data_IF_787294809184
#
_entry.id   IF_787294809184
#
_cell.length_a   1.000
_cell.length_b   1.000
_cell.length_c   1.000
_cell.angle_alpha   90.00
_cell.angle_beta   90.00
_cell.angle_gamma   90.00
#
_symmetry.space_group_name_H-M   'P 1'
#
loop_
_entity.id
_entity.type
_entity.pdbx_description
1 polymer ?
#
# COMPACT_ATOMS: atom_id res chain seq x y z
N UNK A 1 19.84 -10.98 -21.43
CA UNK A 1 19.26 -11.90 -20.55
C UNK A 1 20.22 -12.16 -19.41
N UNK A 2 19.74 -12.02 -18.33
CA UNK A 2 20.51 -12.10 -16.95
C UNK A 2 20.69 -13.26 -16.41
N UNK A 3 22.19 -14.35 -16.37
CA UNK A 3 21.67 -16.17 -16.26
C UNK A 3 21.80 -16.07 -14.88
N UNK A 4 21.27 -15.29 -14.16
CA UNK A 4 21.28 -15.40 -12.55
C UNK A 4 19.37 -15.74 -12.64
N UNK A 5 19.28 -14.66 -13.34
CA UNK A 5 16.98 -14.78 -13.74
C UNK A 5 17.09 -14.53 -14.76
N UNK A 6 17.08 -15.69 -15.59
CA UNK A 6 16.02 -16.38 -16.55
C UNK A 6 14.70 -15.85 -16.75
N UNK A 7 14.13 -15.99 -15.98
CA UNK A 7 12.46 -15.62 -15.45
C UNK A 7 12.75 -14.41 -15.78
N UNK A 8 13.24 -13.64 -15.71
CA UNK A 8 13.29 -11.76 -15.91
C UNK A 8 12.20 -11.60 -17.06
N UNK A 9 12.20 -11.99 -18.12
CA UNK A 9 11.20 -11.80 -19.70
C UNK A 9 9.60 -12.04 -19.07
N UNK A 10 9.58 -12.85 -18.29
CA UNK A 10 8.22 -13.20 -17.99
C UNK A 10 7.86 -13.04 -16.65
N UNK A 11 8.90 -12.17 -15.58
CA UNK A 11 8.25 -11.34 -14.43
C UNK A 11 8.35 -10.17 -15.43
N UNK A 12 8.40 -9.37 -15.95
CA UNK A 12 8.08 -8.49 -16.34
C UNK A 12 7.05 -7.75 -17.59
N UNK A 13 6.58 -9.31 -17.76
CA UNK A 13 5.21 -9.29 -18.84
C UNK A 13 4.17 -9.10 -18.05
N UNK A 14 3.62 -8.31 -18.15
CA UNK A 14 2.10 -8.57 -16.90
C UNK A 14 1.33 -9.17 -17.74
N UNK A 15 0.90 -9.57 -19.03
CA UNK A 15 -0.29 -10.22 -19.08
C UNK A 15 0.18 -11.86 -19.42
N UNK A 16 1.44 -12.08 -19.64
CA UNK A 16 1.91 -13.39 -18.83
C UNK A 16 1.80 -13.64 -17.38
N UNK A 17 1.98 -12.62 -16.89
CA UNK A 17 1.84 -12.54 -15.26
C UNK A 17 0.60 -12.74 -14.72
N UNK A 18 -0.62 -11.79 -15.41
CA UNK A 18 -2.19 -12.45 -14.69
C UNK A 18 -2.07 -13.86 -14.85
N UNK A 19 -2.09 -15.01 -15.56
CA UNK A 19 -2.23 -16.32 -15.54
C UNK A 19 -1.86 -17.14 -14.55
N UNK A 20 -0.31 -16.44 -14.20
CA UNK A 20 0.44 -17.14 -12.88
C UNK A 20 -0.12 -16.56 -11.95
N UNK A 21 -0.05 -15.37 -11.93
CA UNK A 21 -0.48 -14.68 -10.35
C UNK A 21 -2.49 -15.38 -10.18
N UNK A 22 -3.07 -15.42 -11.32
CA UNK A 22 -4.44 -15.96 -10.99
C UNK A 22 -4.40 -17.87 -10.53
N UNK A 23 -3.55 -17.77 -10.78
CA UNK A 23 -3.22 -19.68 -10.22
C UNK A 23 -2.97 -19.31 -8.87
N UNK A 24 -1.57 -18.74 -9.10
CA UNK A 24 -1.01 -18.77 -7.53
C UNK A 24 -2.27 -18.08 -6.48
N UNK A 25 -2.96 -17.18 -6.82
CA UNK A 25 -3.50 -16.08 -5.87
C UNK A 25 -4.95 -17.35 -4.28
N UNK A 26 -4.86 -18.32 -5.38
CA UNK A 26 -6.19 -18.74 -4.52
C UNK A 26 -5.60 -20.37 -4.39
N UNK A 27 -6.55 -21.16 -3.38
CA UNK A 27 -6.22 -22.55 -2.54
C UNK A 27 -6.48 -23.35 -3.70
N UNK A 28 -7.36 -23.29 -4.22
CA UNK A 28 -8.14 -24.39 -4.96
C UNK A 28 -8.87 -23.76 -6.66
N UNK A 29 -8.86 -24.44 -7.40
CA UNK A 29 -9.33 -24.11 -8.85
C UNK A 29 -11.16 -23.79 -8.11
N UNK A 30 -11.93 -24.81 -6.99
CA UNK A 30 -13.29 -24.00 -7.25
C UNK A 30 -13.50 -22.84 -6.02
N UNK A 31 -12.14 -21.91 -6.05
CA UNK A 31 -12.39 -21.05 -5.43
C UNK A 31 -11.68 -19.82 -6.13
N UNK A 32 -10.92 -20.19 -7.31
CA UNK A 32 -10.07 -19.30 -7.93
C UNK A 32 -11.13 -18.92 -9.19
N UNK A 33 -12.11 -19.66 -9.57
CA UNK A 33 -13.19 -19.66 -11.11
C UNK A 33 -13.57 -18.91 -10.11
N UNK A 34 -14.24 -18.62 -9.14
CA UNK A 34 -15.25 -17.43 -8.50
C UNK A 34 -14.53 -16.05 -8.76
N UNK A 35 -13.43 -15.96 -8.98
CA UNK A 35 -12.58 -14.61 -9.46
C UNK A 35 -12.16 -14.46 -10.72
N UNK A 36 -11.85 -13.24 -10.87
CA UNK A 36 -11.35 -12.96 -12.40
C UNK A 36 -10.18 -11.45 -12.29
N UNK A 37 -9.44 -11.76 -12.64
CA UNK A 37 -8.42 -10.59 -13.02
C UNK A 37 -8.84 -10.14 -13.89
N UNK A 38 -9.32 -8.75 -14.18
CA UNK A 38 -9.45 -7.91 -14.75
C UNK A 38 -8.54 -7.42 -15.76
N UNK A 39 -7.30 -6.79 -15.19
CA UNK A 39 -6.79 -5.80 -15.42
C UNK A 39 -5.40 -6.57 -14.37
N UNK A 40 -3.85 -6.48 -14.80
CA UNK A 40 -2.51 -6.65 -13.98
C UNK A 40 -1.60 -5.47 -14.73
N UNK A 41 -1.37 -4.84 -14.02
CA UNK A 41 -0.39 -3.61 -14.77
C UNK A 41 0.61 -3.60 -13.50
N UNK A 42 2.17 -3.60 -14.23
CA UNK A 42 3.43 -3.74 -13.34
C UNK A 42 3.34 -2.09 -12.79
N UNK A 43 3.25 -1.77 -11.61
CA UNK A 43 3.29 -0.29 -11.03
C UNK A 43 4.80 0.01 -10.79
N UNK A 44 5.72 -0.76 -10.71
CA UNK A 44 6.95 -0.99 -9.94
C UNK A 44 7.92 -2.06 -10.07
N UNK A 45 9.44 -1.38 -10.25
CA UNK A 45 10.15 -2.69 -10.70
C UNK A 45 11.66 -2.02 -9.96
N UNK A 46 12.37 -2.62 -9.39
CA UNK A 46 13.56 -2.50 -8.68
C UNK A 46 14.30 -4.03 -9.28
N UNK A 47 15.31 -4.24 -10.67
CA UNK A 47 15.96 -4.71 -10.93
C UNK A 47 17.65 -4.40 -10.10
N UNK A 48 18.15 -5.45 -9.25
CA UNK A 48 19.93 -5.53 -8.89
C UNK A 48 20.18 -6.57 -9.75
N UNK A 49 20.94 -6.49 -10.87
CA UNK A 49 21.60 -7.64 -11.29
C UNK A 49 22.24 -8.46 -10.60
N UNK A 50 21.97 -9.35 -11.25
CA UNK A 50 22.90 -11.08 -10.25
C UNK A 50 22.11 -11.50 -9.24
N UNK A 51 21.27 -10.94 -8.49
CA UNK A 51 20.72 -10.53 -7.49
C UNK A 51 19.43 -10.74 -7.00
N UNK A 52 18.66 -10.26 -7.46
CA UNK A 52 17.51 -10.28 -7.71
C UNK A 52 16.43 -8.73 -8.21
N UNK A 53 15.39 -9.36 -8.99
CA UNK A 53 14.77 -8.35 -9.13
C UNK A 53 13.47 -8.59 -8.36
N UNK A 54 12.24 -6.94 -8.12
CA UNK A 54 11.18 -6.80 -7.43
C UNK A 54 10.52 -6.31 -8.22
N UNK A 55 8.97 -7.03 -8.15
CA UNK A 55 8.21 -6.24 -9.01
C UNK A 55 6.90 -6.25 -8.24
N UNK A 56 6.35 -5.08 -8.37
CA UNK A 56 4.72 -5.04 -7.69
C UNK A 56 3.69 -4.84 -8.68
N UNK A 57 2.87 -5.45 -8.81
CA UNK A 57 1.97 -5.65 -9.66
C UNK A 57 0.38 -4.72 -8.78
N UNK A 58 -0.26 -4.46 -9.73
CA UNK A 58 -2.10 -3.97 -9.28
C UNK A 58 -2.96 -4.97 -10.13
N UNK A 59 -3.63 -5.38 -9.20
CA UNK A 59 -4.37 -6.14 -10.54
C UNK A 59 -5.74 -5.59 -9.46
N UNK A 60 -6.80 -5.87 -10.86
CA UNK A 60 -8.23 -5.29 -10.47
C UNK A 60 -8.98 -6.38 -10.54
N UNK A 61 -9.31 -7.08 -9.85
CA UNK A 61 -10.17 -8.46 -9.25
C UNK A 61 -11.68 -7.96 -8.87
N UNK A 62 -12.32 -8.95 -9.53
CA UNK A 62 -13.78 -9.00 -9.54
C UNK A 62 -14.16 -10.30 -8.99
N UNK A 63 -14.99 -10.84 -7.90
CA UNK A 63 -15.61 -12.09 -7.48
C UNK A 63 -16.77 -11.72 -8.17
N UNK A 64 -17.03 -12.80 -9.14
CA UNK A 64 -18.04 -13.21 -10.34
C UNK A 64 -19.14 -13.51 -9.71
N UNK A 65 -19.25 -14.11 -8.45
CA UNK A 65 -20.63 -14.74 -7.29
C UNK A 65 -21.37 -13.38 -7.10
N UNK A 66 -20.32 -12.67 -6.13
CA UNK A 66 -20.45 -11.59 -5.24
C UNK A 66 -20.91 -10.44 -6.27
N UNK A 67 -20.17 -10.03 -7.47
CA UNK A 67 -20.17 -8.48 -7.73
C UNK A 67 -19.19 -7.68 -7.08
N UNK A 68 -18.59 -8.82 -6.53
CA UNK A 68 -17.55 -7.52 -5.24
C UNK A 68 -16.22 -7.09 -6.51
N UNK A 69 -15.99 -5.67 -6.83
CA UNK A 69 -14.77 -5.25 -7.10
C UNK A 69 -13.79 -4.53 -6.12
N UNK A 70 -12.62 -5.13 -6.74
CA UNK A 70 -11.46 -4.26 -6.30
C UNK A 70 -10.07 -4.12 -6.51
N UNK A 71 -9.36 -3.39 -6.12
CA UNK A 71 -8.11 -3.76 -6.24
C UNK A 71 -6.77 -4.31 -5.24
N UNK A 72 -6.05 -5.16 -5.80
CA UNK A 72 -4.99 -6.26 -4.84
C UNK A 72 -3.53 -5.88 -5.54
N UNK A 73 -3.03 -5.17 -4.44
CA UNK A 73 -1.40 -4.76 -4.67
C UNK A 73 -0.83 -6.48 -4.09
N UNK A 74 0.34 -6.98 -5.31
CA UNK A 74 1.51 -7.82 -5.00
C UNK A 74 2.38 -7.33 -5.06
N UNK A 75 3.18 -7.52 -4.20
CA UNK A 75 4.83 -7.33 -4.36
C UNK A 75 5.44 -8.69 -4.32
N UNK A 76 6.17 -8.27 -5.28
CA UNK A 76 7.35 -10.08 -5.84
C UNK A 76 8.47 -9.88 -5.92
N UNK A 77 9.49 -10.72 -5.47
CA UNK A 77 10.57 -10.94 -5.31
C UNK A 77 11.25 -11.95 -5.90
N UNK A 78 11.69 -11.79 -7.41
CA UNK A 78 12.68 -13.55 -7.86
C UNK A 78 13.78 -13.28 -7.07
N UNK A 79 14.45 -14.59 -6.75
CA UNK A 79 15.34 -14.97 -6.79
C UNK A 79 16.33 -15.67 -7.61
N UNK A 80 17.40 -16.10 -7.45
CA UNK A 80 18.12 -17.12 -8.51
C UNK A 80 18.61 -18.21 -7.44
N UNK A 81 18.90 -19.23 -8.56
CA UNK A 81 19.39 -20.17 -8.16
C UNK A 81 19.16 -21.34 -6.63
N UNK A 82 17.37 -21.21 -6.96
CA UNK A 82 16.63 -21.86 -5.87
C UNK A 82 16.67 -21.24 -4.41
N UNK A 83 16.43 -19.82 -4.49
CA UNK A 83 16.75 -19.17 -3.30
C UNK A 83 15.39 -18.50 -2.91
N UNK A 84 14.19 -19.27 -3.50
CA UNK A 84 13.23 -18.64 -3.12
C UNK A 84 12.11 -19.88 -1.89
N UNK A 85 12.47 -20.50 -1.99
CA UNK A 85 12.14 -21.63 -1.49
C UNK A 85 12.28 -21.58 0.23
N UNK A 86 13.34 -20.82 0.37
CA UNK A 86 13.89 -21.14 2.07
C UNK A 86 13.28 -19.64 2.35
N UNK A 87 13.00 -18.55 1.56
CA UNK A 87 12.93 -17.22 1.71
C UNK A 87 11.34 -17.20 2.07
N UNK A 88 10.41 -17.88 1.41
CA UNK A 88 8.85 -18.43 1.16
C UNK A 88 8.71 -19.16 2.87
N UNK A 89 9.55 -20.33 2.96
CA UNK A 89 9.67 -20.87 4.51
C UNK A 89 9.76 -19.98 5.42
N UNK A 90 10.89 -18.83 5.24
CA UNK A 90 11.20 -17.99 6.27
C UNK A 90 9.56 -17.01 6.42
N UNK A 91 9.07 -16.54 5.81
CA UNK A 91 7.90 -15.24 5.45
C UNK A 91 6.76 -15.98 5.93
N UNK A 92 6.78 -17.71 5.80
CA UNK A 92 4.99 -18.26 6.32
C UNK A 92 5.40 -18.55 7.65
N UNK A 93 6.17 -18.27 8.02
CA UNK A 93 6.07 -18.09 9.98
C UNK A 93 5.73 -16.99 10.80
N UNK A 94 5.79 -15.80 9.45
CA UNK A 94 5.47 -14.70 9.97
C UNK A 94 3.79 -14.75 10.33
N UNK A 95 3.16 -13.81 11.21
CA UNK A 95 1.93 -13.26 10.85
C UNK A 95 1.52 -12.83 10.23
N UNK A 96 0.89 -12.86 9.03
CA UNK A 96 0.66 -12.15 7.97
C UNK A 96 -1.05 -11.95 8.08
N UNK A 97 -1.89 -11.05 7.78
CA UNK A 97 -2.91 -10.46 7.55
C UNK A 97 -3.58 -10.95 6.51
N UNK A 98 -4.95 -11.57 6.38
CA UNK A 98 -5.87 -12.21 5.39
C UNK A 98 -5.98 -10.83 4.30
N UNK A 99 -4.86 -10.74 3.06
CA UNK A 99 -5.30 -9.60 1.95
C UNK A 99 -6.91 -9.60 1.73
N UNK A 100 -7.49 -8.65 0.81
CA UNK A 100 -8.95 -8.88 0.52
C UNK A 100 -9.33 -10.06 -0.49
N UNK A 101 -7.92 -9.98 -1.70
CA UNK A 101 -8.16 -10.90 -2.68
C UNK A 101 -6.99 -12.08 -2.55
N UNK A 102 -7.39 -13.41 -2.27
CA UNK A 102 -6.44 -14.83 -2.50
C UNK A 102 -5.55 -14.83 -1.48
N UNK A 103 -4.69 -15.27 -1.35
CA UNK A 103 -3.59 -15.21 0.18
C UNK A 103 -2.44 -14.53 0.54
N UNK A 104 -2.57 -14.15 1.37
CA UNK A 104 -1.45 -13.64 1.79
C UNK A 104 -0.03 -14.10 1.34
N UNK A 105 0.20 -14.92 1.33
CA UNK A 105 1.78 -14.94 0.66
C UNK A 105 2.04 -16.35 -0.45
N UNK A 106 2.43 -16.21 -1.42
CA UNK A 106 2.87 -17.11 -2.68
C UNK A 106 4.13 -17.18 -2.45
N UNK A 107 4.37 -18.54 -2.73
CA UNK A 107 5.05 -18.96 -4.23
C UNK A 107 5.75 -19.68 -5.25
N UNK A 108 5.91 -19.20 -5.94
CA UNK A 108 5.73 -19.47 -7.40
C UNK A 108 7.21 -20.16 -8.34
N UNK A 109 7.47 -21.55 -7.23
CA UNK A 109 8.73 -22.04 -7.52
C UNK A 109 9.20 -21.92 -9.10
N UNK A 110 8.08 -22.26 -10.11
CA UNK A 110 8.55 -22.02 -11.58
C UNK A 110 9.64 -20.89 -11.97
N UNK A 111 9.05 -19.89 -10.75
CA UNK A 111 9.59 -18.34 -11.41
C UNK A 111 10.64 -17.54 -10.57
N UNK A 112 11.37 -18.86 -9.46
CA UNK A 112 11.39 -18.25 -8.07
C UNK A 112 11.02 -17.47 -7.47
N UNK A 113 9.86 -17.38 -7.64
CA UNK A 113 9.42 -15.56 -6.78
C UNK A 113 8.38 -16.19 -5.69
N UNK A 114 8.73 -15.42 -4.71
CA UNK A 114 7.69 -15.02 -3.46
C UNK A 114 7.31 -14.24 -3.69
N UNK A 115 5.74 -14.00 -3.47
CA UNK A 115 5.04 -12.48 -3.43
C UNK A 115 3.83 -12.67 -2.36
N UNK A 116 4.00 -11.34 -1.66
CA UNK A 116 3.02 -10.41 -0.26
C UNK A 116 2.20 -10.23 -0.95
N UNK A 117 1.00 -10.27 -0.25
CA UNK A 117 -0.49 -9.62 -1.13
C UNK A 117 -0.41 -8.60 0.30
N UNK A 118 -0.44 -7.08 -0.41
CA UNK A 118 -0.69 -6.03 0.35
C UNK A 118 -1.61 -6.39 1.15
N UNK A 119 -2.08 -6.24 2.38
CA UNK A 119 -1.29 -5.02 2.68
C UNK A 119 0.22 -5.90 3.80
N UNK A 120 0.20 -6.93 3.48
CA UNK A 120 1.58 -8.07 3.60
C UNK A 120 2.66 -7.19 2.87
N UNK A 121 3.98 -7.09 3.48
CA UNK A 121 5.66 -6.57 3.14
C UNK A 121 6.29 -7.25 3.48
N UNK A 122 7.20 -7.66 2.93
CA UNK A 122 8.56 -8.37 3.66
C UNK A 122 9.36 -7.46 4.64
N UNK A 123 9.23 -6.18 4.40
CA UNK A 123 9.99 -5.44 5.64
C UNK A 123 9.63 -4.54 5.92
N UNK A 124 8.22 -4.36 5.58
CA UNK A 124 7.38 -3.18 6.28
C UNK A 124 6.20 -3.46 7.09
N UNK A 125 6.49 -4.25 7.84
CA UNK A 125 5.47 -5.04 8.99
C UNK A 125 4.89 -3.96 9.49
N UNK A 126 4.62 -2.62 9.70
CA UNK A 126 3.70 -1.80 10.52
C UNK A 126 2.77 -1.59 9.13
N UNK A 127 2.77 -2.21 8.19
CA UNK A 127 2.17 -1.78 6.81
C UNK A 127 0.42 -2.30 7.05
N UNK A 128 0.00 -3.74 7.40
CA UNK A 128 -1.24 -3.79 7.70
C UNK A 128 -1.49 -3.07 9.31
N UNK A 129 -0.93 -2.82 10.19
CA UNK A 129 -1.68 -1.75 11.20
C UNK A 129 -2.10 -0.37 10.48
N UNK A 130 -0.58 0.29 10.06
CA UNK A 130 -0.81 1.19 9.22
C UNK A 130 -2.26 1.69 8.08
N UNK A 131 -2.64 0.44 7.45
CA UNK A 131 -3.04 0.33 6.15
C UNK A 131 -4.85 0.16 7.08
N UNK A 132 -5.02 -0.70 8.08
CA UNK A 132 -6.13 -0.40 8.86
C UNK A 132 -6.53 0.90 9.36
N UNK A 133 -5.63 1.42 10.00
CA UNK A 133 -5.70 3.02 10.69
C UNK A 133 -6.03 3.57 9.66
N UNK A 134 -5.59 3.60 8.54
CA UNK A 134 -6.32 4.64 7.22
C UNK A 134 -7.28 4.31 6.79
N UNK A 135 -7.98 3.19 7.22
CA UNK A 135 -9.84 2.53 6.71
C UNK A 135 -10.78 2.38 7.22
N UNK A 136 -9.90 3.21 8.89
CA UNK A 136 -10.79 2.29 10.21
C UNK A 136 -11.71 4.00 10.07
N UNK A 137 -12.73 4.30 10.21
CA UNK A 137 -13.81 4.40 10.70
C UNK A 137 -14.09 4.76 12.43
N UNK A 138 -13.55 5.69 13.25
CA UNK A 138 -14.51 6.26 13.90
C UNK A 138 -15.43 7.32 13.99
N UNK A 139 -16.65 6.84 14.73
CA UNK A 139 -17.76 8.02 14.59
C UNK A 139 -17.36 9.27 15.36
N UNK A 140 -15.98 9.51 15.99
CA UNK A 140 -16.02 10.62 16.19
C UNK A 140 -14.78 10.65 15.84
N UNK A 141 -14.93 11.78 15.11
CA UNK A 141 -13.85 12.84 14.68
C UNK A 141 -12.37 12.83 15.74
N UNK A 142 -11.44 12.03 15.36
CA UNK A 142 -9.79 12.35 15.88
C UNK A 142 -9.91 13.60 16.14
N UNK A 143 -8.47 14.21 17.38
CA UNK A 143 -8.56 15.08 17.92
C UNK A 143 -8.36 16.21 16.89
N UNK A 144 -7.17 15.78 15.91
CA UNK A 144 -6.78 16.57 14.78
C UNK A 144 -7.74 17.30 13.99
N UNK A 145 -9.09 15.88 13.61
CA UNK A 145 -9.97 16.54 12.58
C UNK A 145 -10.89 17.40 12.93
N UNK A 146 -10.77 17.20 14.34
CA UNK A 146 -11.58 18.41 15.68
C UNK A 146 -10.97 19.87 15.60
N UNK A 147 -9.43 19.71 15.54
CA UNK A 147 -8.37 21.00 15.37
C UNK A 147 -8.59 21.57 14.34
N UNK A 148 -8.97 21.05 12.93
CA UNK A 148 -8.70 20.99 12.03
C UNK A 148 -10.74 22.17 11.36
N UNK A 149 -10.91 21.61 11.78
CA UNK A 149 -12.75 21.74 11.10
C UNK A 149 -13.65 22.60 12.46
N UNK A 150 -13.20 22.42 13.57
CA UNK A 150 -13.92 22.70 14.70
C UNK A 150 -14.99 21.87 15.34
N UNK A 151 -15.51 22.30 15.97
CA UNK A 151 -16.78 21.22 16.64
C UNK A 151 -17.62 21.48 15.78
N UNK A 152 -18.75 20.03 16.30
CA UNK A 152 -20.23 19.80 15.69
C UNK A 152 -19.82 18.58 14.62
N UNK A 153 -18.34 19.02 13.71
CA UNK A 153 -18.61 17.67 13.05
C UNK A 153 -18.41 16.51 13.44
N UNK A 154 -18.50 15.62 12.51
CA UNK A 154 -18.86 14.05 12.57
C UNK A 154 -18.68 13.48 11.40
N UNK A 155 -17.53 12.20 11.48
CA UNK A 155 -17.38 11.06 10.26
C UNK A 155 -18.23 10.63 10.10
N UNK A 156 -18.64 10.44 8.51
CA UNK A 156 -19.95 9.93 8.05
C UNK A 156 -19.17 8.43 7.02
N UNK A 157 -18.31 9.09 6.45
CA UNK A 157 -17.92 7.98 5.71
C UNK A 157 -16.25 8.34 5.54
N UNK A 158 -15.41 7.42 5.50
CA UNK A 158 -13.83 7.44 5.10
C UNK A 158 -13.29 6.42 4.20
N UNK A 159 -12.97 7.02 3.27
CA UNK A 159 -12.35 6.19 2.06
C UNK A 159 -10.45 6.39 1.76
N UNK A 160 -10.45 5.27 1.49
CA UNK A 160 -8.89 4.95 1.62
C UNK A 160 -8.36 4.11 0.45
N UNK A 161 -7.50 5.01 0.15
CA UNK A 161 -6.84 4.33 -1.39
C UNK A 161 -5.13 4.34 -1.28
N UNK A 162 -4.71 3.39 -2.05
CA UNK A 162 -3.22 2.99 -1.93
C UNK A 162 -2.59 4.24 -3.16
N UNK A 163 -2.05 5.46 -3.04
CA UNK A 163 -1.29 6.71 -4.04
C UNK A 163 -0.18 6.06 -4.66
N UNK A 164 0.71 5.13 -3.68
CA UNK A 164 2.16 5.32 -4.41
C UNK A 164 2.49 3.70 -3.46
N UNK A 165 3.19 2.48 -4.08
CA UNK A 165 4.06 1.52 -2.99
C UNK A 165 5.05 0.88 -4.08
N UNK A 166 6.28 1.39 -2.89
CA UNK A 166 7.67 1.27 -3.39
C UNK A 166 7.65 -0.13 -2.20
N UNK A 167 7.83 -1.60 -2.73
CA UNK A 167 7.61 -2.37 -1.94
C UNK A 167 8.87 -2.61 -1.07
N UNK A 168 9.55 -2.97 0.16
CA UNK A 168 10.33 -3.49 0.98
C UNK A 168 10.43 -1.88 1.29
N UNK A 169 9.86 -0.63 1.11
CA UNK A 169 10.85 0.79 1.36
C UNK A 169 9.46 1.77 1.75
N UNK A 170 8.40 2.19 0.89
CA UNK A 170 7.66 2.91 1.14
C UNK A 170 6.20 2.67 1.07
N UNK A 171 5.06 3.02 1.64
CA UNK A 171 3.52 3.43 1.00
C UNK A 171 2.97 4.69 1.64
N UNK A 172 2.44 4.77 0.43
CA UNK A 172 1.33 6.46 0.60
C UNK A 172 -0.15 5.90 0.59
N UNK A 173 -0.92 6.24 1.37
CA UNK A 173 -1.87 5.78 1.66
C UNK A 173 -2.76 7.00 1.59
N UNK A 174 -3.61 7.44 0.57
CA UNK A 174 -4.74 8.39 0.57
C UNK A 174 -5.89 7.88 1.90
N UNK A 175 -6.34 9.10 2.38
CA UNK A 175 -7.65 9.25 3.42
C UNK A 175 -8.57 10.31 2.93
N UNK A 176 -9.08 9.89 2.87
CA UNK A 176 -10.82 10.86 2.58
C UNK A 176 -11.51 10.80 3.89
N UNK A 177 -12.16 11.74 4.62
CA UNK A 177 -13.45 11.66 5.53
C UNK A 177 -14.10 12.66 4.87
N UNK A 178 -15.27 11.96 5.01
CA UNK A 178 -16.43 13.11 4.31
C UNK A 178 -16.88 13.24 6.02
N UNK A 179 -17.15 14.75 6.29
CA UNK A 179 -17.75 15.17 7.19
C UNK A 179 -19.06 15.81 7.13
N UNK A 180 -20.18 15.69 8.02
CA UNK A 180 -21.28 16.30 8.13
C UNK A 180 -21.43 17.20 9.38
N UNK A 181 -22.04 17.78 9.33
CA UNK A 181 -22.10 18.70 11.04
C UNK A 181 -23.60 18.64 11.13
N UNK A 182 -23.47 18.27 12.46
CA UNK A 182 -24.87 18.25 13.78
C UNK A 182 -25.88 18.98 13.40
N UNK A 183 -25.37 20.23 13.43
CA UNK A 183 -26.55 21.38 13.36
C UNK A 183 -26.80 22.52 12.64
N UNK A 184 -25.96 21.85 11.12
CA UNK A 184 -26.02 22.52 10.08
C UNK A 184 -26.53 21.98 8.87
N UNK A 185 -26.89 21.79 7.62
CA UNK A 185 -27.30 21.30 6.43
C UNK A 185 -25.89 21.41 5.18
N UNK A 186 -24.82 20.92 6.44
CA UNK A 186 -23.09 21.43 5.45
C UNK A 186 -22.43 20.23 5.63
N UNK A 187 -22.05 19.50 4.52
CA UNK A 187 -20.77 18.59 4.16
C UNK A 187 -19.60 18.94 3.65
N UNK A 188 -18.38 18.68 4.46
CA UNK A 188 -17.35 18.94 3.58
C UNK A 188 -15.99 17.41 4.02
N UNK A 189 -15.50 17.50 2.65
CA UNK A 189 -14.14 16.20 2.53
C UNK A 189 -13.03 16.77 3.16
N UNK A 190 -12.35 16.34 3.80
CA UNK A 190 -10.94 16.27 4.41
C UNK A 190 -10.50 15.30 3.73
N UNK A 191 -8.90 15.21 2.94
CA UNK A 191 -7.77 14.40 2.29
C UNK A 191 -7.04 14.33 2.97
N UNK A 192 -6.19 13.61 3.76
CA UNK A 192 -4.77 13.72 4.22
C UNK A 192 -3.94 12.37 3.63
N UNK A 193 -3.02 11.95 3.69
CA UNK A 193 -1.73 11.03 3.53
C UNK A 193 -1.11 10.54 4.45
N UNK A 194 -1.01 9.29 4.79
CA UNK A 194 -0.15 8.49 5.69
C UNK A 194 0.71 8.03 4.88
N UNK A 195 2.49 8.12 5.00
CA UNK A 195 3.27 7.12 4.45
C UNK A 195 3.87 7.03 5.35
N UNK A 196 3.78 5.34 5.40
CA UNK A 196 4.86 4.34 5.87
C UNK A 196 5.86 3.95 5.46
N UNK A 197 6.83 4.13 6.02
CA UNK A 197 8.23 3.19 6.10
C UNK A 197 8.74 1.92 6.30
N UNK A 198 9.46 1.56 5.80
CA UNK A 198 10.11 0.33 6.42
C UNK A 198 11.30 0.56 7.82
N UNK A 199 11.47 1.52 8.08
CA UNK A 199 12.47 2.40 9.11
C UNK A 199 12.60 3.28 9.52
N UNK A 200 13.15 3.91 9.90
CA UNK A 200 13.15 5.15 10.76
C UNK A 200 13.19 6.46 10.24
N UNK A 201 13.53 6.03 9.18
CA UNK A 201 13.21 7.56 7.98
C UNK A 201 12.50 8.40 7.55
N UNK A 202 11.50 7.82 7.97
CA UNK A 202 10.08 8.78 8.47
C UNK A 202 9.80 9.52 9.35
N UNK A 203 10.96 9.86 10.79
CA UNK A 203 11.22 10.26 11.90
C UNK A 203 11.50 11.45 11.09
N UNK A 204 12.95 11.55 10.70
CA UNK A 204 13.88 12.29 9.69
C UNK A 204 13.22 13.03 9.02
N UNK A 205 12.36 12.41 8.23
CA UNK A 205 11.38 13.05 7.22
C UNK A 205 10.20 13.95 7.80
N UNK A 206 9.87 14.04 8.78
CA UNK A 206 8.70 14.26 9.78
C UNK A 206 8.97 15.99 10.10
N UNK A 207 10.86 15.81 10.56
CA UNK A 207 11.31 17.03 11.24
C UNK A 207 11.87 17.85 10.32
N UNK A 208 12.15 17.46 9.06
CA UNK A 208 12.44 18.51 8.11
C UNK A 208 11.78 19.14 7.43
N UNK A 209 10.48 18.14 7.12
CA UNK A 209 9.01 18.64 6.96
C UNK A 209 8.27 19.60 7.62
N UNK A 210 8.75 19.73 8.64
CA UNK A 210 8.64 20.36 10.17
C UNK A 210 8.82 22.37 9.76
N UNK A 211 10.71 21.70 9.49
CA UNK A 211 11.33 22.85 9.90
C UNK A 211 10.82 23.82 8.22
N UNK A 212 11.10 22.70 6.93
CA UNK A 212 9.96 23.87 5.70
C UNK A 212 9.02 24.37 6.13
N UNK A 213 7.72 23.54 6.40
CA UNK A 213 6.37 23.80 6.92
C UNK A 213 6.42 25.78 7.73
N UNK A 214 7.41 25.70 8.19
CA UNK A 214 7.47 26.72 9.17
C UNK A 214 8.47 27.81 8.91
N UNK A 215 9.21 27.31 7.77
CA UNK A 215 10.29 28.68 6.87
C UNK A 215 9.46 29.36 5.92
N UNK A 216 10.63 31.06 6.41
CA UNK A 216 9.74 31.90 5.29
C UNK A 216 9.39 31.87 4.00
N UNK A 217 10.55 30.76 3.19
CA UNK A 217 10.63 30.56 2.25
C UNK A 217 8.74 30.10 1.54
N UNK A 218 8.30 29.07 2.51
CA UNK A 218 6.79 28.71 2.38
C UNK A 218 6.03 29.60 3.12
N UNK A 219 5.87 30.82 3.78
CA UNK A 219 5.31 31.68 4.30
C UNK A 219 5.17 33.00 3.15
N UNK A 220 6.19 33.30 2.71
CA UNK A 220 6.33 33.92 0.96
C UNK A 220 5.97 33.28 0.16
N UNK A 221 4.99 32.09 -0.04
CA UNK A 221 4.82 31.39 -0.80
C UNK A 221 6.06 30.99 -2.01
N UNK A 222 7.26 30.80 -2.00
CA UNK A 222 8.36 30.59 -2.85
C UNK A 222 8.50 29.24 -3.01
N UNK A 223 7.85 28.32 -1.48
CA UNK A 223 7.84 27.44 -1.56
C UNK A 223 6.59 26.18 -1.22
N UNK A 224 5.87 25.61 -2.37
CA UNK A 224 4.78 25.07 -1.85
C UNK A 224 5.47 23.32 -1.27
N UNK A 225 4.84 22.99 0.50
CA UNK A 225 5.08 22.01 1.28
C UNK A 225 3.75 21.54 1.64
N UNK A 226 3.34 20.25 1.72
CA UNK A 226 2.95 20.03 2.63
C UNK A 226 2.48 19.96 3.83
N UNK A 227 1.82 20.36 4.94
CA UNK A 227 1.54 20.54 6.14
C UNK A 227 1.65 19.30 6.87
N UNK A 228 2.79 18.82 7.58
CA UNK A 228 3.01 18.21 8.22
C UNK A 228 2.21 17.71 9.32
N UNK A 229 1.50 16.72 9.99
CA UNK A 229 -0.02 16.48 10.76
C UNK A 229 0.78 16.05 12.50
N UNK A 230 1.01 14.62 12.46
CA UNK A 230 2.16 13.98 12.71
C UNK A 230 2.68 12.76 12.42
N UNK A 231 3.90 12.21 13.29
CA UNK A 231 4.38 11.05 13.02
C UNK A 231 4.00 10.11 13.94
N UNK A 232 3.67 8.79 13.39
CA UNK A 232 3.10 7.50 14.43
C UNK A 232 4.61 6.61 14.10
N UNK A 233 5.65 6.97 15.37
CA UNK A 233 6.49 5.82 15.43
C UNK A 233 6.23 4.38 15.73
N UNK A 234 5.14 4.57 15.89
CA UNK A 234 4.33 2.92 16.16
C UNK A 234 4.79 2.26 15.35
N UNK A 235 3.73 2.92 13.97
CA UNK A 235 3.33 2.56 12.55
C UNK A 235 4.57 3.27 11.63
N UNK A 236 4.98 3.63 12.12
CA UNK A 236 6.53 4.59 11.26
C UNK A 236 5.38 5.30 10.03
N UNK A 237 5.00 5.72 10.22
CA UNK A 237 3.95 6.60 9.11
C UNK A 237 3.91 8.28 9.65
N UNK A 238 4.30 8.94 8.68
CA UNK A 238 4.32 10.22 8.55
C UNK A 238 2.79 10.49 7.73
N UNK A 239 1.68 11.39 8.67
CA UNK A 239 0.75 12.12 8.45
C UNK A 239 1.10 13.79 7.91
N UNK A 240 0.17 14.08 6.62
CA UNK A 240 0.20 15.05 6.05
C UNK A 240 -1.16 15.41 4.88
N UNK A 241 -1.03 17.01 5.23
CA UNK A 241 -2.50 17.46 4.82
C UNK A 241 -2.47 17.33 3.03
N UNK A 242 -2.86 17.07 2.38
CA UNK A 242 -2.74 17.21 0.53
C UNK A 242 -2.22 18.73 0.39
N UNK A 243 -1.50 18.89 -0.94
CA UNK A 243 -1.29 19.96 -1.60
C UNK A 243 -2.30 20.43 -2.25
N UNK A 244 -2.74 21.77 -2.67
CA UNK A 244 -3.47 22.09 -3.44
C UNK A 244 -2.54 22.26 -4.53
N UNK A 245 -2.73 21.37 -6.12
CA UNK A 245 -1.85 22.14 -7.23
C UNK A 245 -2.24 23.53 -7.74
#
# INVERSE_FOLDING_TARGET
MDVQLPQLSMILDAEAMRKTLWNGMFESASVRDRFLIRQCDIIQVRYKPESSCMVSYRLNVENVETGERGEQILCGRAFPDGRSLPQWEKASRLALVQPRFGKPLMHLPEIEMVLWSFPNDRKMHTLPASSHAASSTSNIPSSWILAHVGTGWQVADTKSRVMHYVGEHTCTVQTSFELIHSSRDTSQTLTIFGKTYYNEEGAQTDLVMRQLWNSEARRSGRLGVARPLWYDTRLKTLWQEGIQG
#
